data_IF_438130036673
#
_entry.id   IF_438130036673
#
_cell.length_a   1.000
_cell.length_b   1.000
_cell.length_c   1.000
_cell.angle_alpha   90.00
_cell.angle_beta   90.00
_cell.angle_gamma   90.00
#
_symmetry.space_group_name_H-M   'P 1'
#
loop_
_entity.id
_entity.type
_entity.pdbx_description
1 polymer ?
#
# COMPACT_ATOMS: atom_id res chain seq x y z
N UNK A 1 76.66 56.35 -49.30
CA UNK A 1 76.10 57.48 -50.05
C UNK A 1 74.76 57.04 -50.78
N UNK A 2 73.87 57.51 -49.92
CA UNK A 2 72.69 57.58 -50.51
C UNK A 2 71.79 59.22 -49.97
N UNK A 3 72.50 60.20 -49.91
CA UNK A 3 71.23 61.13 -50.37
C UNK A 3 70.57 61.38 -49.55
N UNK A 4 69.73 62.54 -49.02
CA UNK A 4 69.60 63.42 -47.81
C UNK A 4 68.31 64.19 -49.18
N UNK A 5 67.05 64.22 -49.76
CA UNK A 5 66.22 65.17 -50.16
C UNK A 5 65.43 65.83 -49.02
N UNK A 6 65.62 67.48 -49.06
CA UNK A 6 64.41 67.98 -48.15
C UNK A 6 63.37 68.27 -48.05
N UNK A 7 62.10 67.80 -47.05
CA UNK A 7 60.69 68.77 -47.29
C UNK A 7 60.34 69.17 -46.14
N UNK A 8 60.29 70.29 -46.25
CA UNK A 8 59.80 71.45 -44.64
C UNK A 8 60.73 71.45 -43.41
N UNK A 9 61.82 71.92 -43.44
CA UNK A 9 62.17 73.05 -42.64
C UNK A 9 62.05 72.85 -41.15
N UNK A 10 61.87 71.11 -40.86
CA UNK A 10 61.46 70.90 -39.24
C UNK A 10 61.96 69.21 -39.04
N UNK A 11 63.30 69.38 -38.40
CA UNK A 11 63.82 68.27 -37.74
C UNK A 11 62.87 68.04 -36.59
N UNK A 12 61.96 67.00 -36.36
CA UNK A 12 61.65 66.15 -34.78
C UNK A 12 62.15 65.17 -35.31
N UNK A 13 62.87 64.99 -34.30
CA UNK A 13 63.63 63.44 -33.60
C UNK A 13 62.90 63.21 -32.77
N UNK A 14 61.77 62.28 -32.88
CA UNK A 14 61.44 61.82 -31.64
C UNK A 14 62.19 60.42 -31.47
N UNK A 15 62.73 60.01 -30.32
CA UNK A 15 63.28 59.51 -29.70
C UNK A 15 61.85 58.20 -29.46
N UNK A 16 61.78 57.47 -30.37
CA UNK A 16 61.35 56.13 -30.30
C UNK A 16 61.65 55.44 -28.54
N UNK A 17 61.35 56.34 -27.74
CA UNK A 17 61.51 55.56 -26.08
C UNK A 17 61.10 54.28 -25.99
N UNK A 18 60.03 53.97 -26.88
CA UNK A 18 59.46 52.47 -26.18
C UNK A 18 60.38 51.57 -26.95
N UNK A 19 61.04 50.25 -26.02
CA UNK A 19 61.56 49.19 -26.48
C UNK A 19 60.59 48.59 -27.33
N UNK A 20 60.89 48.23 -28.90
CA UNK A 20 60.31 47.08 -29.85
C UNK A 20 59.51 46.50 -28.55
N UNK A 21 58.33 46.11 -29.02
CA UNK A 21 57.72 45.14 -27.97
C UNK A 21 57.63 43.89 -29.21
N UNK A 22 58.86 43.60 -29.60
CA UNK A 22 59.21 42.28 -30.04
C UNK A 22 59.34 40.97 -29.34
N UNK A 23 59.21 41.00 -28.00
CA UNK A 23 58.59 40.21 -27.09
C UNK A 23 57.73 39.34 -27.89
N UNK A 24 56.69 40.26 -28.17
CA UNK A 24 55.66 39.07 -28.63
C UNK A 24 55.48 38.45 -29.69
N UNK A 25 56.21 38.71 -30.52
CA UNK A 25 56.60 38.22 -31.92
C UNK A 25 57.40 37.16 -31.91
N UNK A 26 58.00 36.74 -30.91
CA UNK A 26 58.81 35.54 -30.58
C UNK A 26 57.46 34.34 -29.98
N UNK A 27 56.63 34.82 -30.00
CA UNK A 27 55.88 33.35 -29.31
C UNK A 27 54.75 33.09 -30.90
N UNK A 28 55.00 32.52 -31.38
CA UNK A 28 54.29 32.19 -32.88
C UNK A 28 53.16 30.44 -32.33
N UNK A 29 53.45 30.10 -31.17
CA UNK A 29 53.07 29.24 -30.73
C UNK A 29 52.24 29.18 -29.66
N UNK A 30 52.03 31.11 -29.23
CA UNK A 30 51.22 31.28 -27.97
C UNK A 30 49.49 31.14 -28.67
N UNK A 31 49.40 31.34 -29.74
CA UNK A 31 48.01 31.37 -30.08
C UNK A 31 47.25 30.41 -30.57
N UNK A 32 48.70 29.07 -30.89
CA UNK A 32 47.97 27.78 -30.69
C UNK A 32 47.39 27.34 -29.46
N UNK A 33 48.59 27.53 -28.09
CA UNK A 33 48.46 27.47 -26.92
C UNK A 33 46.84 27.81 -26.51
N UNK A 34 46.72 29.23 -26.92
CA UNK A 34 45.57 29.78 -26.50
C UNK A 34 43.96 29.05 -27.03
N UNK A 35 44.61 28.95 -28.41
CA UNK A 35 43.09 27.90 -28.99
C UNK A 35 43.01 26.35 -28.56
N UNK A 36 44.17 25.54 -27.85
CA UNK A 36 43.99 24.35 -27.39
C UNK A 36 43.68 24.52 -25.95
N UNK A 37 43.88 25.40 -25.28
CA UNK A 37 43.52 25.75 -24.49
C UNK A 37 41.86 26.35 -24.29
N UNK A 38 41.43 26.51 -25.04
CA UNK A 38 40.25 27.68 -25.31
C UNK A 38 39.33 25.83 -26.01
N UNK A 39 39.39 25.27 -26.50
CA UNK A 39 39.35 24.35 -27.18
C UNK A 39 39.04 22.50 -25.91
N UNK A 40 40.10 22.69 -25.16
CA UNK A 40 39.87 21.99 -24.14
C UNK A 40 38.73 22.38 -23.01
N UNK A 41 38.75 23.90 -22.75
CA UNK A 41 37.98 23.97 -21.75
C UNK A 41 36.66 24.16 -22.66
N UNK A 42 36.02 24.06 -23.40
CA UNK A 42 35.25 24.34 -23.94
C UNK A 42 34.67 22.89 -24.22
N UNK A 43 35.71 22.02 -24.31
CA UNK A 43 35.14 20.23 -24.15
C UNK A 43 34.88 20.13 -23.25
N UNK A 44 35.75 20.12 -21.74
CA UNK A 44 35.11 20.10 -20.17
C UNK A 44 33.88 20.89 -19.59
N UNK A 45 33.87 22.07 -20.66
CA UNK A 45 32.42 22.44 -19.58
C UNK A 45 31.46 22.26 -20.66
N UNK A 46 31.54 21.42 -22.20
CA UNK A 46 30.33 20.67 -22.67
C UNK A 46 30.45 19.30 -22.02
N UNK A 47 31.50 18.71 -22.15
CA UNK A 47 31.05 17.26 -21.23
C UNK A 47 30.36 17.58 -19.75
N UNK A 48 31.01 18.07 -19.01
CA UNK A 48 30.56 18.56 -17.64
C UNK A 48 28.63 18.57 -17.67
N UNK A 49 28.25 20.42 -18.31
CA UNK A 49 26.98 20.23 -18.65
C UNK A 49 26.08 18.93 -19.93
N UNK A 50 27.00 18.35 -20.28
CA UNK A 50 26.38 17.05 -20.99
C UNK A 50 26.19 15.85 -20.14
N UNK A 51 27.01 15.57 -19.07
CA UNK A 51 26.87 14.72 -18.25
C UNK A 51 25.85 14.63 -16.97
N UNK A 52 25.56 16.20 -16.45
CA UNK A 52 24.75 16.68 -15.73
C UNK A 52 23.81 16.74 -16.65
N UNK A 53 23.09 16.84 -17.89
CA UNK A 53 21.28 16.90 -18.57
C UNK A 53 21.49 15.37 -18.48
N UNK A 54 22.30 14.91 -18.76
CA UNK A 54 22.25 12.97 -19.34
C UNK A 54 21.90 12.31 -17.27
N UNK A 55 22.76 12.65 -16.81
CA UNK A 55 22.11 12.54 -15.13
C UNK A 55 20.85 12.95 -14.56
N UNK A 56 20.40 14.16 -15.15
CA UNK A 56 19.19 14.02 -14.67
C UNK A 56 18.11 13.72 -15.70
N UNK A 57 18.13 13.25 -16.81
CA UNK A 57 17.43 12.39 -17.78
C UNK A 57 16.97 11.28 -17.67
N UNK A 58 18.18 10.47 -16.84
CA UNK A 58 18.05 9.36 -16.27
C UNK A 58 17.86 9.05 -14.79
N UNK A 59 18.17 9.99 -14.26
CA UNK A 59 17.12 9.90 -12.75
C UNK A 59 15.54 10.36 -13.20
N UNK A 60 15.41 11.03 -13.76
CA UNK A 60 13.83 11.03 -14.33
C UNK A 60 13.20 9.64 -14.72
N UNK A 61 13.93 9.28 -16.11
CA UNK A 61 13.66 7.86 -16.36
C UNK A 61 13.58 7.07 -15.25
N UNK A 62 14.82 6.78 -14.70
CA UNK A 62 14.79 5.59 -13.54
C UNK A 62 13.32 5.84 -12.05
N UNK A 63 13.02 6.99 -12.28
CA UNK A 63 11.97 7.62 -10.93
C UNK A 63 10.83 7.50 -12.05
N UNK A 64 10.20 7.07 -13.39
CA UNK A 64 9.08 6.96 -13.88
C UNK A 64 9.43 5.20 -13.74
N UNK A 65 10.07 4.65 -14.29
CA UNK A 65 9.94 3.20 -13.58
C UNK A 65 9.79 3.06 -12.18
N UNK A 66 10.04 3.12 -11.52
CA UNK A 66 10.02 3.11 -10.03
C UNK A 66 8.75 3.30 -9.81
N UNK A 67 8.19 4.80 -10.08
CA UNK A 67 6.68 4.98 -9.90
C UNK A 67 5.61 3.97 -10.60
N UNK A 68 5.54 3.64 -11.70
CA UNK A 68 4.94 2.57 -12.79
C UNK A 68 5.39 1.01 -12.14
N UNK A 69 6.55 0.79 -11.54
CA UNK A 69 6.68 -0.69 -10.60
C UNK A 69 5.67 -0.58 -9.35
N UNK A 70 5.92 0.55 -8.71
CA UNK A 70 4.95 0.71 -7.46
C UNK A 70 3.52 0.48 -7.72
N UNK A 71 3.00 1.16 -8.94
CA UNK A 71 1.88 1.27 -8.94
C UNK A 71 1.08 -0.39 -9.89
N UNK A 72 2.20 -0.73 -10.54
CA UNK A 72 1.31 -2.16 -10.96
C UNK A 72 1.53 -2.98 -9.11
N UNK A 73 2.31 -2.86 -8.55
CA UNK A 73 2.53 -3.43 -7.34
C UNK A 73 0.81 -3.53 -6.64
N UNK A 74 1.22 -1.84 -6.48
CA UNK A 74 -0.94 -1.53 -5.95
C UNK A 74 -1.60 -2.23 -6.92
N UNK A 75 -2.20 -2.53 -7.99
CA UNK A 75 -2.76 -2.60 -8.52
C UNK A 75 -3.52 -4.00 -8.20
N UNK A 76 -1.87 -4.72 -8.49
CA UNK A 76 -2.18 -6.69 -7.67
C UNK A 76 -2.10 -6.73 -6.30
N UNK A 77 -2.06 -5.67 -5.41
CA UNK A 77 -2.37 -6.04 -4.38
C UNK A 77 -3.87 -5.36 -4.05
N UNK A 78 -4.37 -4.58 -4.90
CA UNK A 78 -5.70 -4.33 -4.95
C UNK A 78 -6.56 -5.64 -5.04
N UNK A 79 -6.02 -6.02 -6.83
CA UNK A 79 -6.37 -7.45 -7.04
C UNK A 79 -6.88 -8.66 -6.24
N UNK A 80 -5.73 -8.63 -5.47
CA UNK A 80 -5.78 -10.06 -4.57
C UNK A 80 -6.49 -9.63 -3.53
N UNK A 81 -6.67 -8.13 -2.69
CA UNK A 81 -7.29 -7.93 -2.05
C UNK A 81 -8.64 -7.92 -1.93
N UNK A 82 -9.18 -7.32 -3.04
CA UNK A 82 -10.73 -7.78 -3.67
C UNK A 82 -10.99 -8.87 -4.01
N UNK A 83 -10.05 -10.33 -4.44
CA UNK A 83 -10.39 -11.77 -4.50
C UNK A 83 -10.99 -12.20 -3.41
N UNK A 84 -10.06 -11.87 -1.99
CA UNK A 84 -9.99 -12.28 -0.33
C UNK A 84 -11.62 -11.61 -0.15
N UNK A 85 -11.69 -10.63 -0.16
CA UNK A 85 -13.11 -9.66 0.41
C UNK A 85 -14.25 -10.89 -0.44
N UNK A 86 -14.04 -10.80 -1.54
CA UNK A 86 -15.05 -11.65 -2.27
C UNK A 86 -15.47 -13.13 -1.76
N UNK A 87 -14.51 -13.85 -1.48
CA UNK A 87 -14.32 -15.17 -0.93
C UNK A 87 -14.97 -15.06 0.51
N UNK A 88 -14.38 -14.05 0.98
CA UNK A 88 -15.25 -14.13 2.70
C UNK A 88 -16.49 -13.42 2.79
N UNK A 89 -16.93 -12.50 2.11
CA UNK A 89 -18.22 -12.15 1.43
C UNK A 89 -19.23 -13.47 1.20
N UNK A 90 -18.36 -14.33 0.37
CA UNK A 90 -19.35 -15.57 -0.47
C UNK A 90 -19.78 -16.63 0.92
N UNK A 91 -18.38 -16.95 1.69
CA UNK A 91 -18.45 -17.70 2.95
C UNK A 91 -19.62 -17.37 3.42
N UNK A 92 -19.63 -15.68 4.06
CA UNK A 92 -20.62 -15.46 5.25
C UNK A 92 -21.70 -15.84 4.29
N UNK A 93 -22.03 -15.21 3.39
CA UNK A 93 -23.94 -15.38 2.69
C UNK A 93 -23.68 -16.67 2.43
N UNK A 94 -23.50 -17.54 1.83
CA UNK A 94 -23.64 -19.22 1.42
C UNK A 94 -23.84 -19.59 2.98
N UNK A 95 -22.93 -20.10 4.11
CA UNK A 95 -22.76 -20.46 4.85
C UNK A 95 -23.01 -20.24 6.17
N UNK A 96 -21.86 -19.35 6.58
CA UNK A 96 -21.62 -18.97 7.98
C UNK A 96 -23.09 -18.24 8.80
N UNK A 97 -23.38 -17.35 7.97
CA UNK A 97 -24.34 -16.30 8.83
C UNK A 97 -25.74 -17.20 8.64
N UNK A 98 -26.40 -18.09 7.68
CA UNK A 98 -27.30 -18.76 7.99
C UNK A 98 -27.67 -20.21 8.97
N UNK A 99 -25.84 -20.65 9.30
CA UNK A 99 -25.68 -21.73 10.74
C UNK A 99 -25.81 -20.90 11.42
N UNK A 100 -25.25 -19.64 11.56
CA UNK A 100 -25.86 -18.73 13.00
C UNK A 100 -26.97 -18.72 13.17
N UNK A 101 -27.54 -18.33 12.31
CA UNK A 101 -29.25 -17.64 12.16
C UNK A 101 -29.67 -19.16 12.84
N UNK A 102 -29.67 -20.08 12.14
CA UNK A 102 -30.53 -21.67 12.83
C UNK A 102 -30.01 -22.27 14.01
N UNK A 103 -29.01 -22.31 14.27
CA UNK A 103 -28.84 -22.27 15.40
C UNK A 103 -28.72 -20.97 16.67
N UNK A 104 -28.79 -20.25 16.81
CA UNK A 104 -29.49 -19.26 17.60
C UNK A 104 -31.08 -19.60 18.04
N UNK A 105 -31.87 -19.76 16.56
CA UNK A 105 -33.01 -19.93 16.79
C UNK A 105 -33.16 -21.29 17.26
N UNK A 106 -32.79 -22.20 16.80
CA UNK A 106 -33.04 -23.60 17.64
C UNK A 106 -32.50 -23.71 19.03
N UNK A 107 -31.34 -23.14 19.07
CA UNK A 107 -31.41 -22.83 20.69
C UNK A 107 -32.40 -21.99 21.82
N UNK A 108 -33.04 -20.95 20.97
CA UNK A 108 -33.90 -20.63 21.58
C UNK A 108 -35.06 -21.38 21.88
N UNK A 109 -35.51 -22.18 21.02
CA UNK A 109 -36.64 -22.99 21.00
C UNK A 109 -36.16 -24.55 22.07
N UNK A 110 -35.07 -24.66 21.79
CA UNK A 110 -34.73 -25.67 22.96
C UNK A 110 -35.00 -25.34 24.33
N UNK A 111 -34.33 -24.32 24.23
CA UNK A 111 -34.34 -23.56 26.12
C UNK A 111 -35.81 -23.03 26.42
N UNK A 112 -36.75 -22.55 25.50
CA UNK A 112 -38.26 -22.30 25.90
C UNK A 112 -38.83 -23.71 26.03
N UNK A 113 -38.78 -24.72 25.27
CA UNK A 113 -39.18 -26.23 25.57
C UNK A 113 -38.78 -26.69 26.83
N UNK A 114 -37.47 -26.88 27.48
CA UNK A 114 -36.85 -27.23 28.27
C UNK A 114 -37.75 -26.29 29.67
N UNK A 115 -37.82 -25.00 29.44
CA UNK A 115 -38.03 -24.22 30.23
C UNK A 115 -39.82 -24.69 30.80
N UNK A 116 -40.52 -24.67 29.57
CA UNK A 116 -42.32 -25.04 29.91
C UNK A 116 -42.12 -26.26 30.02
N UNK A 117 -41.57 -27.42 30.50
CA UNK A 117 -41.57 -28.50 30.68
C UNK A 117 -42.20 -29.56 29.79
N UNK A 118 -42.21 -29.33 28.36
CA UNK A 118 -43.58 -29.57 27.84
C UNK A 118 -43.28 -31.26 26.94
N UNK A 119 -42.56 -31.83 27.94
CA UNK A 119 -41.42 -32.77 27.24
C UNK A 119 -40.70 -32.84 26.35
N UNK A 120 -39.81 -33.82 25.96
CA UNK A 120 -38.33 -33.95 25.28
C UNK A 120 -38.38 -32.81 24.23
N UNK A 121 -37.36 -31.77 24.84
CA UNK A 121 -37.34 -30.98 23.73
C UNK A 121 -36.39 -31.56 22.40
N UNK A 122 -36.93 -31.25 21.11
CA UNK A 122 -36.14 -31.74 19.93
C UNK A 122 -34.81 -31.44 19.89
N UNK A 123 -33.82 -31.69 19.95
CA UNK A 123 -32.82 -31.63 19.49
C UNK A 123 -32.25 -31.14 17.69
N UNK A 124 -32.35 -30.10 17.19
CA UNK A 124 -31.72 -29.95 15.52
C UNK A 124 -30.79 -29.65 15.63
N UNK A 125 -29.53 -30.02 15.10
CA UNK A 125 -28.31 -29.77 14.81
C UNK A 125 -27.86 -29.90 13.53
N UNK A 126 -27.35 -28.83 13.29
CA UNK A 126 -26.82 -28.22 11.93
C UNK A 126 -25.57 -28.98 11.55
N UNK A 127 -25.14 -29.83 10.90
CA UNK A 127 -23.89 -30.78 10.98
C UNK A 127 -23.32 -30.53 9.86
N UNK A 128 -23.42 -29.24 9.22
CA UNK A 128 -22.60 -28.74 7.84
C UNK A 128 -21.49 -28.66 8.67
N UNK A 129 -20.20 -28.70 7.48
CA UNK A 129 -19.41 -28.41 7.56
C UNK A 129 -18.40 -27.10 7.22
N UNK A 130 -17.47 -26.15 7.35
CA UNK A 130 -16.96 -25.11 6.97
C UNK A 130 -16.26 -25.62 5.85
N UNK A 131 -15.93 -25.36 4.85
CA UNK A 131 -14.47 -25.71 4.03
C UNK A 131 -13.54 -24.33 4.21
N UNK A 132 -12.98 -23.93 4.83
CA UNK A 132 -11.69 -22.64 4.68
C UNK A 132 -10.83 -23.14 3.53
N UNK A 133 -11.45 -22.42 2.85
CA UNK A 133 -10.63 -21.98 1.71
C UNK A 133 -9.09 -20.93 2.17
N UNK A 134 -8.63 -21.31 1.94
CA UNK A 134 -6.90 -21.18 2.00
C UNK A 134 -6.95 -19.77 1.20
N UNK A 135 -6.59 -18.80 1.85
CA UNK A 135 -6.89 -17.23 1.04
C UNK A 135 -5.32 -16.66 0.64
N UNK A 136 -4.69 -15.55 -0.70
CA UNK A 136 -3.32 -15.59 -0.72
C UNK A 136 -3.24 -14.51 0.62
N UNK A 137 -3.44 -14.33 1.15
CA UNK A 137 -2.99 -13.57 2.83
C UNK A 137 -1.74 -13.38 2.88
N UNK A 138 -0.91 -14.55 2.64
CA UNK A 138 0.80 -14.24 2.91
C UNK A 138 1.19 -13.79 1.49
N UNK A 139 1.12 -13.75 0.48
CA UNK A 139 1.44 -13.36 -0.47
C UNK A 139 0.87 -11.87 -0.92
N UNK A 140 -0.19 -11.46 -0.39
CA UNK A 140 -0.54 -10.13 -0.23
C UNK A 140 0.55 -9.30 1.03
N UNK A 141 0.67 -9.98 1.99
CA UNK A 141 1.29 -9.34 2.73
C UNK A 141 2.76 -9.08 2.44
N UNK A 142 3.67 -10.10 1.90
CA UNK A 142 4.95 -9.92 0.78
C UNK A 142 4.92 -8.53 -0.03
N UNK A 143 4.10 -8.19 -1.00
CA UNK A 143 3.65 -7.79 -2.06
C UNK A 143 3.62 -6.02 -1.25
N UNK A 144 3.14 -6.03 -0.35
CA UNK A 144 2.69 -4.62 0.69
C UNK A 144 3.94 -4.72 1.55
N UNK A 145 4.34 -5.46 2.09
CA UNK A 145 5.61 -4.97 2.71
C UNK A 145 7.23 -4.67 1.78
N UNK A 146 7.25 -5.66 0.87
CA UNK A 146 8.93 -5.34 -0.17
C UNK A 146 8.34 -4.71 -1.68
N UNK A 147 6.91 -4.33 -1.86
CA UNK A 147 6.86 -3.61 -3.16
C UNK A 147 6.14 -2.64 -3.66
N UNK A 148 5.15 -1.97 -2.09
CA UNK A 148 4.67 -0.55 -1.99
C UNK A 148 5.28 -0.12 -0.96
N UNK A 149 5.38 1.58 -1.26
CA UNK A 149 6.03 2.17 0.00
C UNK A 149 4.81 3.02 0.69
N UNK A 150 3.71 1.98 0.91
CA UNK A 150 2.51 2.24 1.30
C UNK A 150 2.66 3.03 2.65
N UNK A 151 1.65 3.50 3.06
CA UNK A 151 1.42 3.90 4.66
C UNK A 151 1.28 3.18 5.59
N UNK A 152 2.02 3.59 7.03
CA UNK A 152 1.80 2.21 8.12
C UNK A 152 0.08 1.57 8.15
N UNK A 153 -0.58 2.59 7.34
CA UNK A 153 -2.20 1.89 7.43
C UNK A 153 -2.15 0.78 6.78
N UNK A 154 -1.65 0.52 5.45
CA UNK A 154 -1.76 -0.37 4.63
C UNK A 154 -1.20 -1.63 5.00
N UNK A 155 0.24 -1.49 5.92
CA UNK A 155 1.00 -2.20 6.49
C UNK A 155 0.01 -3.19 7.67
N UNK A 156 -0.56 -2.11 8.61
CA UNK A 156 -1.26 -2.78 9.68
C UNK A 156 -2.56 -3.35 8.58
N UNK A 157 -2.80 -3.28 8.30
CA UNK A 157 -4.21 -3.93 7.99
C UNK A 157 -4.09 -4.98 6.61
N UNK A 158 -2.80 -5.42 6.24
CA UNK A 158 -2.54 -6.37 5.54
C UNK A 158 -2.36 -7.37 6.79
N UNK A 159 -1.26 -7.02 7.97
CA UNK A 159 -0.79 -7.93 8.94
C UNK A 159 -1.62 -8.15 9.94
N UNK A 160 -3.51 -7.55 9.81
CA UNK A 160 -4.22 -8.06 10.94
C UNK A 160 -4.82 -8.87 9.60
N UNK A 161 -5.26 -8.62 8.26
CA UNK A 161 -6.12 -9.42 7.43
C UNK A 161 -5.03 -11.02 7.66
N UNK A 162 -4.05 -10.94 7.43
CA UNK A 162 -3.66 -12.45 7.68
C UNK A 162 -3.73 -12.62 8.86
N UNK A 163 -4.00 -12.58 10.16
CA UNK A 163 -4.29 -12.83 11.46
C UNK A 163 -5.24 -13.09 11.53
N UNK A 164 -6.52 -12.84 10.90
CA UNK A 164 -8.18 -12.97 11.01
C UNK A 164 -7.83 -14.59 10.19
N UNK A 165 -6.91 -14.01 8.63
CA UNK A 165 -7.68 -15.24 7.92
C UNK A 165 -7.04 -16.77 8.80
N UNK A 166 -5.96 -17.06 9.38
CA UNK A 166 -5.00 -17.71 10.06
C UNK A 166 -6.37 -18.38 11.06
N UNK A 167 -6.69 -17.07 11.84
CA UNK A 167 -7.67 -17.02 13.50
C UNK A 167 -9.29 -17.99 12.76
N UNK A 168 -9.16 -17.40 11.48
CA UNK A 168 -10.96 -18.20 10.78
C UNK A 168 -10.36 -19.35 10.63
N UNK A 169 -9.56 -19.76 9.88
CA UNK A 169 -9.18 -21.17 9.25
C UNK A 169 -9.24 -22.10 10.23
N UNK A 170 -8.40 -21.79 11.76
CA UNK A 170 -8.34 -23.00 13.05
C UNK A 170 -9.68 -22.57 13.52
N UNK A 171 -10.68 -21.21 13.79
CA UNK A 171 -11.88 -21.68 14.44
C UNK A 171 -12.78 -22.60 13.40
N UNK A 172 -12.80 -22.71 11.98
CA UNK A 172 -13.31 -23.48 11.27
C UNK A 172 -13.04 -25.01 11.33
N UNK A 173 -11.64 -25.09 11.52
CA UNK A 173 -11.38 -26.15 12.51
C UNK A 173 -11.90 -26.78 13.26
N UNK A 174 -11.45 -26.16 14.58
CA UNK A 174 -11.79 -26.28 15.23
C UNK A 174 -13.74 -27.12 15.28
N UNK A 175 -14.22 -25.33 15.35
CA UNK A 175 -15.95 -26.32 15.03
C UNK A 175 -16.01 -27.51 14.41
N UNK A 176 -15.58 -28.17 13.16
CA UNK A 176 -15.60 -28.81 12.56
C UNK A 176 -15.02 -30.80 13.18
N UNK A 177 -14.61 -30.15 13.89
CA UNK A 177 -13.66 -30.96 14.97
C UNK A 177 -14.81 -31.35 16.06
N UNK A 178 -15.29 -30.56 16.74
CA UNK A 178 -16.63 -30.57 17.31
C UNK A 178 -17.76 -31.30 16.98
N UNK A 179 -18.08 -31.02 15.22
CA UNK A 179 -19.43 -31.79 15.01
C UNK A 179 -18.92 -33.04 14.71
N UNK A 180 -17.77 -33.55 14.76
CA UNK A 180 -16.72 -34.87 14.45
C UNK A 180 -17.20 -35.63 15.91
N UNK A 181 -17.06 -35.16 17.06
CA UNK A 181 -16.68 -35.90 18.16
C UNK A 181 -18.68 -35.82 18.31
N UNK A 182 -19.66 -34.58 18.24
CA UNK A 182 -20.48 -35.14 18.84
C UNK A 182 -21.20 -36.19 17.94
N UNK A 183 -20.78 -36.58 16.31
CA UNK A 183 -21.30 -37.57 15.46
C UNK A 183 -21.16 -38.92 16.02
N UNK A 184 -19.92 -39.39 16.67
CA UNK A 184 -19.21 -40.03 17.59
C UNK A 184 -19.76 -40.36 18.93
N UNK A 185 -20.43 -39.56 19.75
CA UNK A 185 -20.77 -39.89 20.89
C UNK A 185 -19.81 -39.58 21.93
N UNK A 186 -18.79 -39.24 21.62
CA UNK A 186 -17.75 -38.82 22.18
C UNK A 186 -18.56 -37.55 23.94
N UNK A 187 -19.31 -38.01 24.34
CA UNK A 187 -19.15 -36.56 24.75
C UNK A 187 -18.59 -37.11 26.70
N UNK A 188 -18.30 -35.65 27.05
CA UNK A 188 -17.90 -36.17 28.79
C UNK A 188 -18.39 -36.72 29.42
N UNK A 189 -18.67 -37.26 30.67
CA UNK A 189 -19.92 -37.83 31.59
C UNK A 189 -20.57 -36.99 32.60
N UNK A 190 -22.07 -36.96 32.07
CA UNK A 190 -22.79 -36.57 33.15
C UNK A 190 -23.29 -35.24 31.84
N UNK A 191 -22.88 -35.17 30.28
CA UNK A 191 -23.36 -34.03 29.65
C UNK A 191 -24.37 -34.78 28.31
N UNK A 192 -25.30 -34.41 27.99
CA UNK A 192 -26.11 -34.71 27.11
C UNK A 192 -25.48 -33.88 25.90
N UNK A 193 -25.61 -34.21 24.25
CA UNK A 193 -25.49 -33.93 23.17
C UNK A 193 -25.74 -32.40 23.08
N UNK A 194 -27.20 -32.35 23.48
CA UNK A 194 -27.67 -31.23 23.97
C UNK A 194 -26.97 -29.66 24.03
N UNK A 195 -26.61 -30.55 25.33
CA UNK A 195 -25.95 -29.73 26.36
C UNK A 195 -24.37 -28.89 26.19
N UNK A 196 -24.11 -29.98 25.38
CA UNK A 196 -22.78 -29.59 24.31
C UNK A 196 -22.94 -28.30 23.71
N UNK A 197 -23.88 -28.96 22.45
CA UNK A 197 -24.11 -28.08 21.32
C UNK A 197 -24.65 -26.44 21.66
N UNK A 198 -25.46 -26.53 22.46
CA UNK A 198 -26.23 -25.22 23.10
C UNK A 198 -25.93 -24.30 24.12
N UNK A 199 -24.75 -25.12 25.22
CA UNK A 199 -23.76 -24.46 26.01
C UNK A 199 -24.66 -24.64 27.18
N UNK A 200 -25.45 -25.38 27.47
CA UNK A 200 -26.75 -25.15 28.70
C UNK A 200 -25.34 -25.92 29.98
N UNK A 201 -25.94 -25.26 31.15
CA UNK A 201 -25.56 -25.44 32.24
C UNK A 201 -26.10 -27.08 32.99
N UNK A 202 -25.03 -27.83 33.25
CA UNK A 202 -24.96 -29.17 33.87
C UNK A 202 -24.02 -29.27 35.27
N UNK A 203 -25.09 -29.41 36.50
CA UNK A 203 -24.55 -29.34 37.34
C UNK A 203 -23.61 -28.82 38.56
N UNK A 204 -23.62 -27.48 37.69
CA UNK A 204 -22.55 -25.84 37.58
C UNK A 204 -21.70 -26.26 36.97
N UNK A 205 -21.25 -27.09 35.48
CA UNK A 205 -20.53 -26.54 35.29
C UNK A 205 -21.29 -26.59 33.73
N UNK A 206 -20.46 -25.72 32.76
CA UNK A 206 -21.31 -25.59 31.55
C UNK A 206 -20.09 -25.42 30.17
N UNK A 207 -20.49 -26.23 29.13
CA UNK A 207 -19.30 -26.09 27.80
C UNK A 207 -20.31 -25.19 26.81
N UNK A 208 -19.47 -24.28 26.88
CA UNK A 208 -19.63 -22.99 25.66
C UNK A 208 -18.61 -23.00 24.22
N UNK A 209 -18.00 -24.68 24.51
CA UNK A 209 -17.13 -24.52 23.24
C UNK A 209 -18.01 -24.25 22.18
N UNK A 210 -18.50 -24.98 21.35
CA UNK A 210 -19.32 -25.24 20.48
C UNK A 210 -19.76 -23.61 19.91
N UNK A 211 -20.54 -23.32 21.06
CA UNK A 211 -21.05 -21.96 20.93
C UNK A 211 -20.03 -20.48 19.97
N UNK A 212 -19.32 -20.48 21.31
CA UNK A 212 -17.82 -19.93 21.19
C UNK A 212 -17.39 -19.35 20.04
N UNK A 213 -17.05 -20.81 19.55
CA UNK A 213 -16.49 -21.51 18.25
C UNK A 213 -16.94 -20.78 17.20
N UNK A 214 -18.40 -20.75 17.03
CA UNK A 214 -19.15 -20.62 16.00
C UNK A 214 -19.36 -18.82 16.18
N UNK A 215 -19.57 -18.46 17.37
CA UNK A 215 -19.39 -17.06 17.44
C UNK A 215 -18.14 -16.66 16.74
N UNK A 216 -17.09 -17.25 16.97
CA UNK A 216 -15.08 -16.70 16.85
C UNK A 216 -15.57 -16.88 14.87
N UNK A 217 -15.81 -17.81 14.49
CA UNK A 217 -15.70 -17.94 13.12
C UNK A 217 -16.68 -16.80 12.60
N UNK A 218 -17.94 -16.57 12.81
CA UNK A 218 -18.69 -15.17 12.73
C UNK A 218 -17.36 -14.00 12.92
N UNK A 219 -16.90 -13.59 13.89
CA UNK A 219 -15.73 -12.53 14.13
C UNK A 219 -14.81 -12.45 13.21
N UNK A 220 -14.10 -13.60 13.11
CA UNK A 220 -12.76 -13.57 12.57
C UNK A 220 -13.25 -13.41 10.87
N UNK A 221 -14.33 -13.94 10.41
CA UNK A 221 -14.74 -13.66 9.17
C UNK A 221 -14.93 -12.19 8.70
N UNK A 222 -15.74 -11.74 9.59
CA UNK A 222 -15.96 -10.01 9.77
C UNK A 222 -14.24 -9.37 9.69
N UNK A 223 -13.62 -9.73 10.28
CA UNK A 223 -12.18 -9.32 10.25
C UNK A 223 -11.35 -9.10 9.25
N UNK A 224 -11.86 -10.34 8.38
CA UNK A 224 -10.99 -10.42 7.12
C UNK A 224 -11.92 -9.84 5.88
N UNK A 225 -13.29 -9.76 6.19
CA UNK A 225 -14.02 -8.64 5.64
C UNK A 225 -13.79 -7.30 5.47
N UNK A 226 -13.28 -6.82 6.58
CA UNK A 226 -13.07 -5.46 7.14
C UNK A 226 -11.66 -5.03 6.68
N UNK A 227 -10.85 -6.09 6.76
CA UNK A 227 -9.32 -5.52 6.82
C UNK A 227 -9.12 -5.61 5.29
N UNK A 228 -9.33 -6.73 4.68
CA UNK A 228 -9.45 -6.68 3.18
C UNK A 228 -10.30 -5.42 2.36
N UNK A 229 -11.32 -4.92 2.69
CA UNK A 229 -12.10 -3.75 2.29
C UNK A 229 -10.89 -2.48 2.87
N UNK A 230 -10.63 -2.48 3.91
CA UNK A 230 -9.68 -1.44 4.58
C UNK A 230 -8.27 -1.27 3.71
N UNK A 231 -7.37 -2.54 3.24
CA UNK A 231 -6.56 -2.56 2.80
C UNK A 231 -6.65 -2.40 1.52
N UNK A 232 -7.67 -2.54 0.77
CA UNK A 232 -8.00 -2.06 -1.18
C UNK A 232 -7.92 -0.24 -0.83
N UNK A 233 -8.81 -0.16 0.00
CA UNK A 233 -8.87 1.42 0.22
C UNK A 233 -7.39 2.18 0.37
N UNK A 234 -6.58 1.20 1.35
CA UNK A 234 -5.71 2.61 1.69
C UNK A 234 -4.86 2.42 0.45
N UNK A 235 -4.37 0.84 -0.18
CA UNK A 235 -3.64 1.03 -1.42
C UNK A 235 -4.17 2.06 -2.48
N UNK A 236 -5.68 1.94 -2.99
CA UNK A 236 -6.34 2.83 -3.63
C UNK A 236 -5.74 4.73 -3.35
N UNK A 237 -5.66 4.95 -2.48
CA UNK A 237 -5.35 6.35 -1.80
C UNK A 237 -3.97 6.39 -2.30
N UNK A 238 -3.14 5.55 -1.93
CA UNK A 238 -1.72 5.68 -1.88
C UNK A 238 -1.18 5.29 -3.54
N UNK A 239 -1.99 4.77 -3.84
CA UNK A 239 -2.33 4.70 -5.55
C UNK A 239 -2.74 5.93 -6.25
N UNK A 240 -3.33 7.00 -5.64
CA UNK A 240 -3.71 8.08 -6.59
C UNK A 240 -2.88 8.96 -6.08
N UNK A 241 -1.37 8.87 -5.18
CA UNK A 241 -0.70 10.35 -4.87
C UNK A 241 0.21 9.57 -5.93
N UNK A 242 0.77 8.46 -6.20
CA UNK A 242 1.79 7.68 -7.06
C UNK A 242 1.40 8.40 -8.82
N UNK A 243 0.15 8.08 -8.67
CA UNK A 243 -0.26 8.64 -9.89
C UNK A 243 -0.15 10.01 -10.42
N UNK A 244 -0.51 10.78 -9.10
CA UNK A 244 -0.08 12.63 -9.11
C UNK A 244 1.28 12.84 -9.88
N UNK A 245 2.34 11.82 -8.64
CA UNK A 245 3.54 12.30 -9.16
C UNK A 245 3.95 11.62 -10.47
N UNK A 246 3.41 10.46 -10.68
CA UNK A 246 4.21 9.96 -12.28
C UNK A 246 3.40 11.32 -13.29
N UNK A 247 2.19 11.70 -13.22
CA UNK A 247 1.64 12.50 -14.20
C UNK A 247 2.47 14.24 -13.97
N UNK A 248 3.21 14.15 -12.92
CA UNK A 248 4.49 15.59 -12.83
C UNK A 248 5.27 15.03 -13.53
N UNK A 249 5.60 14.14 -13.83
CA UNK A 249 7.15 13.62 -14.84
C UNK A 249 6.86 12.89 -16.17
N UNK A 250 5.88 12.38 -16.45
CA UNK A 250 5.42 11.85 -17.54
C UNK A 250 3.70 12.21 -17.99
N UNK A 251 3.58 11.96 -19.43
CA UNK A 251 2.64 12.03 -19.85
C UNK A 251 2.25 11.12 -20.23
N UNK A 252 2.85 9.47 -20.02
CA UNK A 252 2.14 7.73 -20.07
C UNK A 252 0.91 8.02 -19.45
N UNK A 253 -0.23 7.23 -19.81
CA UNK A 253 -1.50 6.85 -19.30
C UNK A 253 -0.59 5.56 -17.79
N UNK A 254 -1.23 6.46 -17.04
CA UNK A 254 -1.28 5.44 -15.94
C UNK A 254 -2.37 5.42 -15.02
N UNK A 255 -2.81 4.26 -14.46
CA UNK A 255 -4.21 4.12 -14.05
C UNK A 255 -3.90 3.50 -12.91
N UNK A 256 -5.11 3.32 -11.35
CA UNK A 256 -5.26 2.59 -10.27
C UNK A 256 -6.74 1.83 -10.69
N UNK A 257 -6.54 1.03 -10.42
CA UNK A 257 -7.94 0.37 -9.68
C UNK A 257 -8.79 1.22 -8.56
N UNK A 258 -9.95 1.05 -9.20
CA UNK A 258 -10.70 2.10 -8.13
C UNK A 258 -11.72 0.36 -7.05
N UNK A 259 -12.61 0.84 -5.97
CA UNK A 259 -12.66 -0.07 -5.05
C UNK A 259 -14.25 0.28 -4.81
N UNK A 260 -14.88 0.23 -5.50
CA UNK A 260 -16.33 -0.12 -5.45
C UNK A 260 -16.99 -1.24 -4.28
N UNK A 261 -17.44 -0.11 -3.48
CA UNK A 261 -17.95 -0.76 -2.01
C UNK A 261 -19.54 -1.13 -2.21
N UNK A 262 -20.28 -0.24 -2.44
CA UNK A 262 -21.39 -0.21 -2.87
C UNK A 262 -22.29 -1.34 -3.02
N UNK A 263 -21.79 -2.33 -4.08
CA UNK A 263 -22.65 -3.42 -4.00
C UNK A 263 -22.20 -4.15 -2.72
N UNK A 264 -21.05 -4.31 -1.92
CA UNK A 264 -21.29 -5.04 -0.66
C UNK A 264 -21.65 -4.53 0.63
N UNK A 265 -21.93 -3.19 0.56
CA UNK A 265 -22.70 -2.36 2.02
C UNK A 265 -24.29 -2.66 1.13
N UNK A 266 -24.64 -2.83 0.07
CA UNK A 266 -26.05 -2.94 -0.01
C UNK A 266 -26.50 -4.47 0.67
N UNK A 267 -25.62 -5.80 0.36
CA UNK A 267 -25.98 -7.10 0.72
C UNK A 267 -25.91 -7.00 2.35
N UNK A 268 -25.60 -5.93 2.74
CA UNK A 268 -25.24 -6.18 4.47
C UNK A 268 -24.87 -7.31 4.76
N UNK A 269 -23.75 -7.10 4.25
CA UNK A 269 -22.70 -8.17 4.60
C UNK A 269 -21.26 -7.71 5.41
N UNK A 270 -21.22 -6.01 4.64
CA UNK A 270 -19.58 -5.55 5.27
C UNK A 270 -20.27 -5.30 6.42
N UNK A 271 -18.81 -5.64 7.97
CA UNK A 271 -19.22 -5.34 9.34
C UNK A 271 -19.49 -4.65 9.61
N UNK A 272 -20.26 -3.87 10.60
CA UNK A 272 -19.94 -2.26 11.42
C UNK A 272 -18.83 -1.65 11.43
N UNK A 273 -18.09 -0.42 11.19
CA UNK A 273 -16.92 0.10 11.65
C UNK A 273 -16.23 0.46 13.09
N UNK A 274 -18.19 0.44 13.79
CA UNK A 274 -17.46 0.61 15.34
C UNK A 274 -16.96 -0.47 15.78
N UNK A 275 -16.51 -1.59 15.45
CA UNK A 275 -16.40 -2.92 16.08
C UNK A 275 -15.02 -2.94 16.16
N UNK A 276 -14.25 -2.11 15.12
CA UNK A 276 -13.01 -2.16 14.76
C UNK A 276 -12.94 -0.20 15.12
N UNK A 277 -13.47 0.67 16.05
CA UNK A 277 -12.57 1.81 16.35
C UNK A 277 -11.52 1.67 17.18
N UNK A 278 -11.37 1.35 18.20
CA UNK A 278 -10.05 0.96 18.63
C UNK A 278 -9.01 0.64 17.85
N UNK A 279 -9.42 -0.65 17.05
CA UNK A 279 -7.71 -0.56 15.81
C UNK A 279 -7.70 0.53 14.99
N UNK A 280 -8.85 1.47 14.44
CA UNK A 280 -8.86 2.99 13.81
C UNK A 280 -7.85 3.81 14.76
N UNK A 281 -8.29 3.64 15.87
CA UNK A 281 -7.85 4.96 16.99
C UNK A 281 -6.25 4.94 17.40
N UNK A 282 -5.76 3.64 16.99
CA UNK A 282 -3.95 2.89 17.46
C UNK A 282 -3.63 3.82 16.33
N UNK A 283 -3.71 4.36 16.06
CA UNK A 283 -2.31 5.21 14.52
C UNK A 283 -3.27 6.71 14.18
N UNK A 284 -2.37 7.59 14.23
CA UNK A 284 -2.60 8.79 13.41
C UNK A 284 -1.06 8.88 12.80
N UNK A 285 -1.95 9.22 10.86
CA UNK A 285 -0.59 9.11 10.06
C UNK A 285 -0.27 10.83 10.34
N UNK A 286 0.96 10.54 10.23
CA UNK A 286 1.63 12.31 10.72
C UNK A 286 2.26 12.37 9.45
N UNK A 287 1.83 13.71 8.48
CA UNK A 287 2.80 13.56 7.41
C UNK A 287 3.83 14.73 8.09
N UNK A 288 4.69 14.51 7.34
CA UNK A 288 5.41 15.36 7.37
C UNK A 288 5.46 16.76 7.43
N UNK A 289 5.41 17.85 7.44
CA UNK A 289 4.99 19.24 7.27
C UNK A 289 5.70 19.83 5.67
N UNK A 290 4.98 20.12 5.34
CA UNK A 290 5.50 20.40 3.90
C UNK A 290 7.06 21.35 3.86
N UNK A 291 7.54 20.95 3.56
CA UNK A 291 8.78 22.53 4.05
C UNK A 291 8.09 24.00 3.63
N UNK A 292 8.21 25.11 4.30
CA UNK A 292 7.75 26.02 4.07
C UNK A 292 8.49 26.45 2.44
N UNK A 293 7.30 27.02 1.63
CA UNK A 293 7.51 27.51 0.49
C UNK A 293 8.90 28.51 0.56
N UNK A 294 10.07 28.24 0.17
CA UNK A 294 11.27 29.59 -0.28
C UNK A 294 10.80 30.31 -1.06
N UNK A 295 10.66 31.43 -0.35
CA UNK A 295 10.52 32.86 -0.81
C UNK A 295 10.76 33.21 -1.90
N UNK A 296 11.84 32.71 -2.63
CA UNK A 296 11.83 33.50 -4.03
C UNK A 296 11.47 32.74 -5.10
N UNK A 297 9.90 31.80 -4.79
CA UNK A 297 9.10 31.71 -5.75
C UNK A 297 8.12 32.39 -5.61
N UNK A 298 7.86 33.30 -4.68
CA UNK A 298 7.24 34.29 -5.17
C UNK A 298 7.45 35.06 -5.88
N UNK A 299 9.24 35.57 -6.37
CA UNK A 299 9.65 36.56 -7.35
C UNK A 299 9.42 36.10 -8.35
N UNK A 300 9.31 34.82 -8.99
CA UNK A 300 9.24 34.67 -10.12
C UNK A 300 7.97 34.66 -10.83
N UNK A 301 6.83 34.37 -10.30
CA UNK A 301 5.68 34.86 -10.77
C UNK A 301 5.06 35.81 -11.09
N UNK A 302 5.65 37.24 -10.55
CA UNK A 302 5.78 38.39 -10.62
C UNK A 302 6.63 39.56 -12.03
N UNK A 303 7.14 38.44 -12.84
CA UNK A 303 8.17 38.83 -13.86
C UNK A 303 7.84 38.47 -15.34
N UNK A 304 6.37 37.92 -15.16
CA UNK A 304 5.64 37.33 -16.40
C UNK A 304 3.85 37.75 -16.58
N UNK A 305 3.71 38.66 -15.76
CA UNK A 305 2.24 39.25 -15.27
C UNK A 305 2.58 41.57 -15.68
#
# INVERSE_FOLDING_TARGET
MASWEPVHGVFTASPSWLPAMDFWDKFDWFPFIMTAAAAFITALVGAKVGASAAQKIAKKAKRIDELTAEIRAVNTGITIGMAILNAALSSKSQYIKPVKVRYEAEREKFHAAVKAGTGEAVLVIDRLKFLHVSMPTGDLQQLVMHKISSSGLALRAALALMDSDTRLGEAINHRNNLLDRFSKEDLPPGFSLADLYFGTAVAGGHNKEYRSTLDAVCSYNDEVIFFSLKLCKDLEAHGQVLVKEIKQLSDEPVGIITVNEEAAYRTGLVPSTKEFENWLGGYKEVHAPRPPRKWWHWRRKKWHS
#
